data_IF_364904715403
#
_entry.id   IF_364904715403
#
_cell.length_a   1.000
_cell.length_b   1.000
_cell.length_c   1.000
_cell.angle_alpha   90.00
_cell.angle_beta   90.00
_cell.angle_gamma   90.00
#
_symmetry.space_group_name_H-M   'P 1'
#
loop_
_entity.id
_entity.type
_entity.pdbx_description
1 polymer ?
#
# COMPACT_ATOMS: atom_id res chain seq x y z
N UNK A 1 -10.78 0.46 2.43
CA UNK A 1 -9.44 1.45 1.82
C UNK A 1 -8.92 0.46 0.68
N UNK A 2 -8.29 1.04 -0.46
CA UNK A 2 -7.67 0.65 -1.21
C UNK A 2 -6.75 1.41 -1.74
N UNK A 3 -5.32 0.48 -1.95
CA UNK A 3 -4.00 1.24 -1.73
C UNK A 3 -2.94 0.27 -2.80
N UNK A 4 -2.93 1.76 -4.03
CA UNK A 4 -1.78 1.62 -4.60
C UNK A 4 -0.43 1.65 -4.76
N UNK A 5 0.53 0.88 -4.46
CA UNK A 5 1.80 0.99 -4.49
C UNK A 5 2.74 1.07 -6.03
N UNK A 6 3.61 1.77 -6.59
CA UNK A 6 4.34 2.01 -7.79
C UNK A 6 5.44 1.97 -7.44
N UNK A 7 6.71 1.29 -7.79
CA UNK A 7 7.74 0.98 -7.81
C UNK A 7 8.87 1.21 -9.11
N UNK A 8 9.55 1.97 -9.30
CA UNK A 8 10.64 2.46 -10.30
C UNK A 8 10.78 0.72 -11.36
N UNK A 9 10.90 -0.04 -11.11
CA UNK A 9 11.36 -1.15 -11.61
C UNK A 9 10.36 -2.55 -11.34
N UNK A 10 10.48 -3.44 -12.19
CA UNK A 10 9.41 -4.32 -12.14
C UNK A 10 9.45 -5.28 -10.71
N UNK A 11 8.50 -5.19 -10.24
CA UNK A 11 7.82 -5.48 -9.17
C UNK A 11 8.46 -7.29 -8.68
N UNK A 12 9.07 -7.57 -7.71
CA UNK A 12 9.14 -9.11 -7.07
C UNK A 12 8.61 -9.48 -5.66
N UNK A 13 8.52 -10.42 -6.17
CA UNK A 13 7.78 -11.00 -4.89
C UNK A 13 8.42 -11.35 -3.32
N UNK A 14 9.14 -10.59 -3.38
CA UNK A 14 9.90 -10.48 -2.02
C UNK A 14 9.68 -8.51 -1.77
N UNK A 15 9.13 -8.03 -2.75
CA UNK A 15 9.12 -6.56 -2.75
C UNK A 15 7.47 -6.64 -2.16
N UNK A 16 6.89 -7.45 -2.82
CA UNK A 16 5.23 -7.46 -2.52
C UNK A 16 5.47 -7.94 -1.24
N UNK A 17 5.99 -9.41 -0.65
CA UNK A 17 5.97 -9.95 0.65
C UNK A 17 6.28 -8.94 1.84
N UNK A 18 7.26 -8.07 1.40
CA UNK A 18 7.85 -6.98 2.47
C UNK A 18 6.62 -6.14 2.75
N UNK A 19 5.97 -5.43 1.44
CA UNK A 19 5.10 -4.56 1.71
C UNK A 19 3.64 -5.17 2.25
N UNK A 20 3.44 -6.52 2.70
CA UNK A 20 2.42 -7.17 3.02
C UNK A 20 2.55 -6.79 4.71
N UNK A 21 3.90 -7.64 4.74
CA UNK A 21 4.50 -7.66 6.14
C UNK A 21 4.64 -6.44 6.61
N UNK A 22 5.36 -5.26 6.23
CA UNK A 22 5.33 -3.66 6.70
C UNK A 22 3.48 -3.42 7.32
N UNK A 23 3.13 -3.88 6.26
CA UNK A 23 1.58 -2.61 6.60
C UNK A 23 0.42 -3.86 7.59
N UNK A 24 1.16 -5.01 7.53
CA UNK A 24 0.50 -6.10 9.21
C UNK A 24 1.22 -5.38 10.01
N UNK A 25 2.30 -5.33 10.58
CA UNK A 25 3.20 -4.87 11.50
C UNK A 25 2.52 -3.58 11.98
N UNK A 26 2.36 -2.16 10.43
CA UNK A 26 1.77 -1.51 11.11
C UNK A 26 0.22 -1.27 11.45
N UNK A 27 -0.44 -2.27 11.67
CA UNK A 27 -1.92 -2.71 12.03
C UNK A 27 -3.01 -2.51 10.77
N UNK A 28 -2.72 -2.18 9.81
CA UNK A 28 -3.13 -2.45 8.02
C UNK A 28 -3.46 -3.67 7.85
N UNK A 29 -4.10 -4.72 8.30
CA UNK A 29 -4.16 -5.98 7.49
C UNK A 29 -4.93 -5.91 5.94
N UNK A 30 -3.94 -5.63 5.18
CA UNK A 30 -4.42 -5.21 3.53
C UNK A 30 -4.35 -6.56 3.01
N UNK A 31 -4.89 -6.85 2.05
CA UNK A 31 -4.99 -8.29 1.25
C UNK A 31 -4.18 -7.89 0.02
N UNK A 32 -3.61 -8.23 -0.89
CA UNK A 32 -3.21 -7.98 -2.16
C UNK A 32 -4.80 -8.69 -3.38
N UNK A 33 -5.17 -7.65 -4.03
CA UNK A 33 -5.76 -7.63 -4.52
C UNK A 33 -5.39 -8.00 -6.70
N UNK A 34 -4.38 -6.91 -6.76
CA UNK A 34 -4.37 -7.06 -7.95
C UNK A 34 -2.55 -6.63 -8.07
N UNK A 35 -2.40 -6.88 -9.12
CA UNK A 35 -0.66 -6.60 -9.78
C UNK A 35 -0.39 -6.87 -11.01
N UNK A 36 0.27 -5.40 -11.51
CA UNK A 36 0.93 -5.36 -12.93
C UNK A 36 2.82 -5.66 -12.59
N UNK A 37 3.14 -5.27 -13.81
CA UNK A 37 4.40 -4.66 -13.82
C UNK A 37 5.21 -4.37 -12.97
N UNK A 38 4.73 -3.33 -12.81
CA UNK A 38 5.34 -1.90 -11.56
C UNK A 38 4.18 -2.15 -10.92
N UNK A 39 3.50 -1.88 -10.44
CA UNK A 39 2.33 -1.76 -9.37
C UNK A 39 1.59 -3.11 -8.95
N UNK A 40 1.13 -2.61 -7.17
CA UNK A 40 0.61 -3.64 -6.41
C UNK A 40 -0.51 -2.84 -5.73
N UNK A 41 -1.90 -3.70 -5.98
CA UNK A 41 -3.05 -2.93 -5.02
C UNK A 41 -3.29 -3.88 -4.19
N UNK A 42 -3.90 -3.21 -2.86
CA UNK A 42 -4.19 -4.06 -1.71
C UNK A 42 -5.54 -3.21 -1.71
N UNK A 43 -6.35 -4.25 -0.67
CA UNK A 43 -7.65 -3.72 0.00
C UNK A 43 -7.46 -3.79 1.50
N UNK A 44 -7.84 -3.30 2.58
CA UNK A 44 -8.20 -3.19 3.36
C UNK A 44 -9.78 -2.88 3.95
N UNK A 45 -10.75 -3.62 4.27
CA UNK A 45 -12.34 -3.07 4.34
C UNK A 45 -12.38 -1.90 5.58
N UNK A 46 -11.71 -2.07 6.42
CA UNK A 46 -11.30 -0.70 7.68
C UNK A 46 -11.07 0.37 6.83
N UNK A 47 -12.11 1.36 7.32
CA UNK A 47 -12.24 2.85 6.78
C UNK A 47 -11.11 3.45 7.96
N UNK A 48 -10.47 2.72 8.96
CA UNK A 48 -9.64 3.77 9.97
C UNK A 48 -7.95 3.49 9.61
N UNK A 49 -7.78 2.32 8.75
CA UNK A 49 -5.97 2.38 8.47
C UNK A 49 -5.67 3.06 7.12
N UNK A 50 -6.40 4.03 6.51
CA UNK A 50 -5.81 4.58 5.21
C UNK A 50 -4.96 5.64 5.81
N UNK A 51 -4.88 6.23 7.11
CA UNK A 51 -3.92 7.48 7.25
C UNK A 51 -2.39 6.57 7.20
N UNK A 52 -2.86 5.15 8.33
CA UNK A 52 -1.74 5.18 8.66
C UNK A 52 -0.86 4.18 7.41
N UNK A 53 -1.28 4.03 6.60
CA UNK A 53 -0.93 3.52 5.04
C UNK A 53 -0.15 4.33 4.10
N UNK A 54 -0.74 5.74 4.16
CA UNK A 54 -0.41 6.88 3.63
C UNK A 54 0.61 7.35 4.69
N UNK A 55 1.24 7.27 5.95
CA UNK A 55 2.05 7.91 6.58
C UNK A 55 2.86 7.04 5.97
N UNK A 56 3.34 5.74 6.17
CA UNK A 56 3.84 4.96 6.04
C UNK A 56 4.43 4.62 4.43
N UNK A 57 3.43 4.98 3.62
CA UNK A 57 3.59 5.14 1.97
C UNK A 57 4.84 6.24 1.97
N UNK A 58 4.40 7.09 2.28
CA UNK A 58 5.12 8.33 2.14
C UNK A 58 6.81 8.28 2.82
N UNK A 59 6.80 7.91 4.07
CA UNK A 59 8.12 7.19 4.32
C UNK A 59 8.75 6.72 3.39
N UNK A 60 8.37 5.58 3.09
CA UNK A 60 8.88 5.12 1.79
C UNK A 60 9.08 5.51 0.48
N UNK A 61 8.65 6.53 0.19
CA UNK A 61 8.76 7.47 -0.68
C UNK A 61 10.17 8.50 -0.82
N UNK A 62 10.69 8.66 0.82
CA UNK A 62 11.23 9.56 1.36
C UNK A 62 12.34 8.80 1.71
N UNK A 63 12.79 7.78 1.63
CA UNK A 63 13.42 6.06 2.00
C UNK A 63 14.07 5.69 0.55
N UNK A 64 13.26 6.53 -1.03
CA UNK A 64 13.65 5.64 -2.07
C UNK A 64 13.57 4.10 -2.31
N UNK A 65 11.93 3.02 -1.52
CA UNK A 65 11.65 2.36 -1.65
C UNK A 65 11.11 2.04 -2.64
N UNK A 66 10.00 2.86 -2.76
CA UNK A 66 8.82 2.84 -3.47
C UNK A 66 8.95 3.76 -4.40
N UNK A 67 8.39 4.27 -5.59
CA UNK A 67 7.99 5.39 -6.21
C UNK A 67 7.24 6.45 -6.26
N UNK A 68 6.13 5.49 -5.62
CA UNK A 68 4.94 6.63 -5.44
C UNK A 68 3.78 5.30 -4.66
N UNK A 69 2.23 6.19 -3.99
CA UNK A 69 1.64 5.31 -3.92
C UNK A 69 0.10 6.19 -4.33
N UNK A 70 -0.66 5.59 -4.10
CA UNK A 70 -2.30 6.11 -4.13
C UNK A 70 -3.25 5.59 -3.02
N UNK A 71 -3.95 5.98 -2.03
CA UNK A 71 -5.09 5.78 -1.32
C UNK A 71 -5.70 6.28 -1.03
N UNK A 72 -6.82 5.35 -1.32
CA UNK A 72 -8.54 5.53 -1.99
C UNK A 72 -9.25 5.30 -0.29
N UNK A 73 -9.25 6.35 0.56
CA UNK A 73 -10.32 5.46 1.53
C UNK A 73 -11.91 5.75 0.91
N UNK A 74 -12.37 4.54 0.89
CA UNK A 74 -14.44 5.08 0.80
C UNK A 74 -14.75 5.77 2.03
N UNK A 75 -14.50 7.02 1.94
CA UNK A 75 -14.92 7.93 2.80
C UNK A 75 -16.67 7.25 2.61
N UNK A 76 -17.91 6.76 3.42
CA UNK A 76 -18.86 6.83 3.32
C UNK A 76 -18.90 8.31 2.80
N UNK A 77 -19.95 8.71 1.61
CA UNK A 77 -20.63 9.68 0.95
C UNK A 77 -21.62 9.99 1.71
N UNK A 78 -21.19 11.70 2.42
CA UNK A 78 -22.08 11.91 3.59
C UNK A 78 -23.43 12.35 3.14
#
# INVERSE_FOLDING_TARGET
MQLTITFETSITDDQVTWVKESLAEAGVPAEEQSRTETSVTFIDPSTVTYQIAGDLCRKWVDENRIYGFTVISDSPAS
#
